data_IF_761274594909
#
_entry.id   IF_761274594909
#
_cell.length_a   1.000
_cell.length_b   1.000
_cell.length_c   1.000
_cell.angle_alpha   90.00
_cell.angle_beta   90.00
_cell.angle_gamma   90.00
#
_symmetry.space_group_name_H-M   'P 1'
#
loop_
_entity.id
_entity.type
_entity.pdbx_description
1 polymer ?
#
# COMPACT_ATOMS: atom_id res chain seq x y z
N UNK A 1 6.55 -13.98 4.06
CA UNK A 1 6.17 -12.61 4.31
C UNK A 1 5.99 -12.08 2.99
N UNK A 2 4.83 -11.22 3.08
CA UNK A 2 4.60 -10.33 1.84
C UNK A 2 5.43 -9.17 2.29
N UNK A 3 6.63 -8.57 1.69
CA UNK A 3 7.32 -7.68 2.65
C UNK A 3 6.14 -6.72 2.16
N UNK A 4 6.26 -6.11 3.51
CA UNK A 4 5.49 -4.79 3.24
C UNK A 4 6.36 -3.78 2.49
N UNK A 5 5.31 -2.85 1.51
CA UNK A 5 6.54 -1.78 1.14
C UNK A 5 5.26 -0.40 0.63
N UNK A 6 5.59 0.42 1.13
CA UNK A 6 4.94 2.02 0.68
C UNK A 6 5.06 2.14 -0.90
N UNK A 7 3.65 2.37 -1.37
CA UNK A 7 4.04 1.86 -3.05
C UNK A 7 3.84 3.59 -2.88
N UNK A 8 4.43 4.52 -3.86
CA UNK A 8 4.52 5.90 -3.82
C UNK A 8 4.13 5.87 -5.59
N UNK A 9 3.98 7.41 -6.43
CA UNK A 9 3.82 7.73 -7.14
C UNK A 9 5.27 8.25 -7.56
N UNK A 10 5.52 8.91 -8.40
CA UNK A 10 6.75 9.52 -9.59
C UNK A 10 7.14 10.49 -8.14
N UNK A 11 5.87 11.65 -7.45
CA UNK A 11 6.34 12.59 -6.79
C UNK A 11 6.23 12.27 -5.07
N UNK A 12 6.25 10.85 -4.60
CA UNK A 12 6.66 10.10 -3.79
C UNK A 12 5.52 10.14 -2.70
N UNK A 13 4.56 10.75 -3.65
CA UNK A 13 3.02 10.61 -2.55
C UNK A 13 2.70 9.30 -2.53
N UNK A 14 2.58 9.01 -1.70
CA UNK A 14 1.75 7.63 -0.75
C UNK A 14 0.79 7.25 -1.78
N UNK A 15 0.46 5.85 -3.16
CA UNK A 15 -0.66 5.61 -3.45
C UNK A 15 -1.97 5.18 -2.48
N UNK A 16 -1.54 4.24 -1.25
CA UNK A 16 -3.06 3.71 -0.20
C UNK A 16 -3.42 5.21 0.05
N UNK A 17 -4.77 4.58 -0.04
CA UNK A 17 -5.63 5.25 0.84
C UNK A 17 -5.84 4.97 2.20
N UNK A 18 -6.16 5.64 3.11
CA UNK A 18 -5.93 5.44 4.35
C UNK A 18 -7.74 5.27 5.11
N UNK A 19 -8.15 4.56 5.27
CA UNK A 19 -9.77 4.47 5.10
C UNK A 19 -10.06 4.70 4.29
N UNK A 20 -11.62 5.12 4.32
CA UNK A 20 -12.65 5.23 4.10
C UNK A 20 -13.17 6.85 3.46
N UNK A 21 -13.68 7.06 2.80
CA UNK A 21 -14.69 8.76 2.60
C UNK A 21 -15.42 8.73 4.05
N UNK A 22 -16.11 8.23 4.09
CA UNK A 22 -17.44 7.95 5.68
C UNK A 22 -16.09 7.61 6.49
N UNK A 23 -15.25 6.94 6.73
CA UNK A 23 -14.39 6.99 8.17
C UNK A 23 -12.91 7.32 7.71
N UNK A 24 -11.88 8.28 7.10
CA UNK A 24 -10.82 8.75 6.91
C UNK A 24 -9.87 8.45 8.02
N UNK A 25 -9.60 6.68 8.72
CA UNK A 25 -8.89 6.93 9.69
C UNK A 25 -8.29 5.31 8.96
N UNK A 26 -7.60 4.91 9.89
CA UNK A 26 -6.53 3.95 9.74
C UNK A 26 -5.22 3.76 10.30
N UNK A 27 -5.73 2.76 11.18
CA UNK A 27 -4.64 2.18 11.88
C UNK A 27 -3.55 1.08 11.58
N UNK A 28 -2.42 0.76 11.76
CA UNK A 28 -1.38 -0.19 11.00
C UNK A 28 -0.64 -0.71 12.12
N UNK A 29 -0.16 -2.21 12.12
CA UNK A 29 0.77 -2.94 13.42
C UNK A 29 2.06 -3.06 12.80
N UNK A 30 2.91 -2.24 12.05
CA UNK A 30 4.06 -2.35 11.37
C UNK A 30 5.14 -2.93 12.45
N UNK A 31 5.90 -4.15 11.50
CA UNK A 31 7.52 -4.06 12.05
C UNK A 31 8.52 -3.68 11.19
N UNK A 32 9.18 -3.01 11.52
CA UNK A 32 10.58 -2.53 10.23
C UNK A 32 11.39 -3.29 9.54
N UNK A 33 11.18 -4.34 10.03
CA UNK A 33 11.82 -5.76 9.63
C UNK A 33 11.14 -6.35 8.44
N UNK A 34 9.66 -5.95 8.22
CA UNK A 34 9.01 -6.40 7.32
C UNK A 34 8.89 -5.33 5.97
N UNK A 35 9.71 -4.42 6.07
CA UNK A 35 10.08 -3.85 4.83
C UNK A 35 11.68 -3.57 4.53
N UNK A 36 12.00 -3.22 3.16
CA UNK A 36 13.07 -3.44 2.40
C UNK A 36 14.11 -2.57 3.15
N UNK A 37 15.04 -3.25 3.96
CA UNK A 37 16.53 -2.46 4.82
C UNK A 37 15.82 -1.98 5.60
N UNK A 38 14.42 -2.49 6.39
CA UNK A 38 13.89 -2.11 7.64
C UNK A 38 13.63 -0.75 7.54
N UNK A 39 13.20 -0.80 6.61
CA UNK A 39 13.21 0.98 5.79
C UNK A 39 11.83 1.28 5.42
N UNK A 40 11.35 2.56 6.13
CA UNK A 40 9.41 2.77 5.21
C UNK A 40 10.98 4.14 5.07
N UNK A 41 10.77 4.29 3.19
CA UNK A 41 11.20 5.03 2.66
C UNK A 41 10.69 6.17 2.34
N UNK A 42 11.45 7.63 1.97
CA UNK A 42 10.73 8.66 1.84
C UNK A 42 9.58 8.49 1.04
N UNK A 43 8.54 9.35 1.79
CA UNK A 43 7.10 9.06 1.17
C UNK A 43 6.23 10.58 1.93
N UNK A 44 5.18 11.16 1.32
CA UNK A 44 4.36 11.79 1.81
C UNK A 44 3.27 11.44 1.66
N UNK A 45 1.98 12.32 2.42
CA UNK A 45 0.59 11.87 1.97
C UNK A 45 -0.55 12.94 2.59
N UNK A 46 -1.55 12.47 2.55
CA UNK A 46 -2.26 14.27 2.60
C UNK A 46 -2.94 13.88 4.38
N UNK A 47 -2.88 12.85 4.41
CA UNK A 47 -3.31 12.73 6.32
C UNK A 47 -2.26 13.18 7.22
N UNK A 48 -2.53 13.38 8.89
CA UNK A 48 -2.23 12.90 9.77
C UNK A 48 -1.29 12.12 10.06
N UNK A 49 -0.15 12.15 10.44
CA UNK A 49 -0.03 10.54 11.53
C UNK A 49 0.80 10.40 12.50
N UNK A 50 0.26 9.86 13.04
CA UNK A 50 0.82 9.26 14.46
C UNK A 50 1.39 8.25 14.80
N UNK A 51 2.42 8.09 14.73
CA UNK A 51 3.51 6.92 15.52
C UNK A 51 4.16 6.43 16.63
N UNK A 52 3.87 5.36 17.22
CA UNK A 52 4.32 5.09 18.33
C UNK A 52 5.34 3.97 18.52
N UNK A 53 6.39 4.06 19.23
CA UNK A 53 7.36 3.23 19.23
C UNK A 53 7.61 1.91 20.16
N UNK A 54 6.57 1.23 19.87
CA UNK A 54 5.64 0.03 20.83
C UNK A 54 6.92 -0.99 21.69
N UNK A 55 8.22 -0.73 20.87
CA UNK A 55 9.34 -1.91 21.22
C UNK A 55 10.46 -1.55 20.02
N UNK A 56 12.08 -1.54 20.52
CA UNK A 56 13.33 -1.19 20.15
C UNK A 56 13.67 0.22 19.78
N UNK A 57 13.85 0.58 18.79
CA UNK A 57 14.25 2.09 18.76
C UNK A 57 14.00 2.54 16.88
N UNK A 58 13.80 3.37 16.36
CA UNK A 58 14.33 3.95 14.81
C UNK A 58 14.58 5.25 14.97
N UNK A 59 15.31 5.31 13.59
CA UNK A 59 15.65 6.55 13.13
C UNK A 59 14.16 7.65 12.12
N UNK A 60 14.19 8.79 12.64
CA UNK A 60 13.35 9.80 11.87
C UNK A 60 13.96 10.48 10.76
N UNK A 61 13.47 10.58 9.37
CA UNK A 61 13.28 11.87 9.19
C UNK A 61 12.67 12.43 8.44
N UNK A 62 12.14 13.82 9.15
CA UNK A 62 11.42 14.76 8.52
C UNK A 62 11.85 15.91 8.42
N UNK A 63 11.60 16.60 7.28
CA UNK A 63 11.98 17.76 6.90
C UNK A 63 13.76 17.95 7.13
N UNK A 64 14.12 18.71 7.84
CA UNK A 64 15.69 18.59 8.00
C UNK A 64 16.18 18.17 9.05
N UNK A 65 15.28 17.75 9.85
CA UNK A 65 15.63 16.82 10.85
C UNK A 65 15.92 15.36 10.85
N UNK A 66 16.95 14.91 11.43
CA UNK A 66 16.83 13.04 11.74
C UNK A 66 17.52 13.24 13.65
N UNK A 67 16.44 12.33 14.09
CA UNK A 67 17.05 12.31 15.54
C UNK A 67 16.16 10.59 15.65
N UNK A 68 16.88 10.02 16.94
CA UNK A 68 15.75 8.83 17.36
C UNK A 68 15.03 8.67 17.98
N UNK A 69 14.13 7.68 18.04
CA UNK A 69 12.98 7.47 19.05
C UNK A 69 13.18 6.00 19.34
N UNK A 70 13.18 5.96 20.62
CA UNK A 70 13.18 4.73 21.33
C UNK A 70 11.98 4.41 21.81
N UNK A 71 11.45 3.75 22.46
CA UNK A 71 10.51 2.35 22.83
C UNK A 71 9.58 3.74 24.22
N UNK A 72 8.44 3.66 23.99
CA UNK A 72 7.27 4.51 24.98
C UNK A 72 7.51 5.83 23.84
N UNK A 73 7.95 6.08 23.14
CA UNK A 73 7.92 7.50 22.40
C UNK A 73 7.07 7.42 21.16
N UNK A 74 6.71 8.30 20.72
CA UNK A 74 5.79 8.87 19.70
C UNK A 74 6.18 9.70 18.70
N UNK A 75 5.70 9.92 17.85
CA UNK A 75 5.46 11.28 16.77
C UNK A 75 4.11 11.26 16.43
N UNK A 76 3.88 12.97 16.24
CA UNK A 76 3.31 13.00 15.30
C UNK A 76 3.72 13.54 13.50
N UNK A 77 3.36 13.60 12.65
CA UNK A 77 3.63 14.36 11.69
C UNK A 77 2.51 15.15 10.76
N UNK A 78 2.67 15.93 10.48
CA UNK A 78 1.52 17.13 9.62
C UNK A 78 1.55 16.57 8.34
N UNK A 79 0.36 17.20 7.85
CA UNK A 79 0.10 16.55 6.61
C UNK A 79 0.96 16.81 5.07
N UNK A 80 1.19 16.51 4.18
CA UNK A 80 2.02 16.49 2.91
C UNK A 80 3.73 16.89 3.42
N UNK A 81 4.04 16.46 4.68
CA UNK A 81 4.91 16.27 4.87
C UNK A 81 6.01 15.39 4.48
N UNK A 82 6.89 15.59 3.96
CA UNK A 82 8.32 14.47 3.41
C UNK A 82 8.97 13.63 4.54
N UNK A 83 8.66 12.42 4.87
CA UNK A 83 9.17 11.93 6.10
C UNK A 83 9.82 10.35 5.62
N UNK A 84 10.16 9.48 6.38
CA UNK A 84 11.15 8.59 6.34
C UNK A 84 11.90 8.18 7.48
N UNK A 85 11.17 6.44 7.88
CA UNK A 85 11.58 6.10 9.58
C UNK A 85 12.29 4.59 9.09
N UNK A 86 13.79 4.47 9.90
CA UNK A 86 13.99 3.09 9.70
C UNK A 86 14.90 2.67 10.71
N UNK A 87 14.87 1.53 10.97
CA UNK A 87 15.78 0.62 12.23
C UNK A 87 17.09 -0.29 11.72
N UNK A 88 17.58 -0.32 12.49
CA UNK A 88 18.94 -1.90 12.44
C UNK A 88 18.60 -3.01 13.43
N UNK A 89 17.53 -2.62 14.15
CA UNK A 89 17.13 -3.72 15.07
C UNK A 89 15.74 -4.10 14.66
N UNK A 90 14.96 -5.10 15.43
CA UNK A 90 13.87 -5.92 15.54
C UNK A 90 13.09 -4.41 16.22
N UNK A 91 12.32 -3.23 15.26
CA UNK A 91 11.36 -2.58 16.13
C UNK A 91 9.93 -2.64 15.10
N UNK A 92 9.31 -2.57 16.32
CA UNK A 92 7.49 -2.20 16.34
C UNK A 92 7.26 -0.68 16.21
N UNK A 93 6.25 -0.61 15.36
CA UNK A 93 5.80 0.68 15.23
C UNK A 93 3.82 0.85 14.49
N UNK A 94 3.56 0.46 15.72
CA UNK A 94 1.89 0.84 15.80
C UNK A 94 2.19 2.55 15.22
N UNK A 95 1.22 2.63 13.82
CA UNK A 95 0.88 3.76 13.86
C UNK A 95 -0.47 4.13 13.25
N UNK A 96 -1.31 5.16 13.52
CA UNK A 96 -2.13 5.27 12.51
C UNK A 96 -2.36 7.05 11.81
N UNK A 97 -3.12 6.86 10.47
CA UNK A 97 -3.13 7.82 9.41
C UNK A 97 -4.48 8.43 9.75
N UNK A 98 -4.92 9.66 9.72
CA UNK A 98 -6.44 10.38 9.26
C UNK A 98 -6.42 11.48 9.29
N UNK A 99 -7.24 11.09 8.02
CA UNK A 99 -7.51 12.41 7.23
C UNK A 99 -7.83 13.96 8.54
N UNK A 100 -7.24 15.17 8.12
CA UNK A 100 -7.64 16.41 9.50
C UNK A 100 -9.44 16.44 9.32
N UNK A 101 -9.93 16.12 8.44
CA UNK A 101 -11.11 16.24 8.07
C UNK A 101 -12.29 15.11 9.18
N UNK A 102 -11.31 14.31 9.70
CA UNK A 102 -11.94 13.35 10.66
C UNK A 102 -12.07 13.93 12.14
N UNK A 103 -11.52 14.72 12.36
CA UNK A 103 -11.87 15.48 13.81
C UNK A 103 -13.14 16.21 13.42
N UNK A 104 -13.41 17.06 12.31
CA UNK A 104 -14.24 18.25 11.97
C UNK A 104 -14.70 18.24 10.43
N UNK A 105 -15.74 17.95 10.19
CA UNK A 105 -15.84 18.99 8.97
C UNK A 105 -15.13 20.13 8.36
N UNK A 106 -14.58 19.91 7.16
CA UNK A 106 -13.83 21.30 6.14
C UNK A 106 -14.96 22.59 7.12
N UNK A 107 -15.79 22.69 6.62
CA UNK A 107 -16.82 23.55 6.83
C UNK A 107 -16.93 23.85 8.27
N UNK A 108 -16.52 23.19 9.20
CA UNK A 108 -16.90 23.82 10.62
C UNK A 108 -16.42 24.62 11.25
N UNK A 109 -16.57 25.78 12.58
CA UNK A 109 -16.05 26.31 13.04
C UNK A 109 -14.88 25.34 13.99
N UNK A 110 -15.40 24.38 13.80
CA UNK A 110 -13.55 23.79 14.79
C UNK A 110 -12.87 23.33 13.65
N UNK A 111 -13.54 22.59 12.34
CA UNK A 111 -11.71 22.49 11.57
C UNK A 111 -11.68 24.11 11.38
N UNK A 112 -12.18 25.14 10.93
CA UNK A 112 -11.46 26.04 10.86
C UNK A 112 -10.58 27.08 11.58
N UNK A 113 -11.17 26.75 12.81
CA UNK A 113 -10.47 27.71 13.92
C UNK A 113 -9.48 26.87 14.86
N UNK A 114 -9.11 25.22 14.79
CA UNK A 114 -8.46 24.66 15.37
C UNK A 114 -7.47 23.72 14.91
N UNK A 115 -8.26 23.42 13.34
CA UNK A 115 -7.50 21.83 12.69
C UNK A 115 -6.75 22.83 11.56
N UNK A 116 -7.47 23.79 10.73
CA UNK A 116 -7.11 24.19 9.36
C UNK A 116 -5.48 25.37 9.99
N UNK A 117 -5.08 26.16 10.88
CA UNK A 117 -4.35 26.47 11.14
C UNK A 117 -2.77 25.47 11.21
N UNK A 118 -3.06 24.56 11.73
CA UNK A 118 -1.80 23.63 11.90
C UNK A 118 -1.76 22.82 10.76
N UNK A 119 -2.43 22.47 9.92
CA UNK A 119 -2.61 22.03 8.62
C UNK A 119 -1.90 22.79 7.84
N UNK A 120 -2.09 24.14 7.76
CA UNK A 120 -1.31 24.86 7.03
C UNK A 120 0.38 25.82 7.59
N UNK A 121 0.18 25.50 8.77
CA UNK A 121 1.25 26.08 9.44
C UNK A 121 2.80 25.32 9.25
N UNK A 122 3.81 25.83 9.66
CA UNK A 122 5.11 25.65 9.49
C UNK A 122 5.48 24.44 10.62
N UNK A 123 4.41 24.03 11.11
CA UNK A 123 4.66 22.64 12.21
C UNK A 123 4.91 21.41 11.59
N UNK A 124 5.80 20.75 11.26
CA UNK A 124 6.24 19.76 10.42
C UNK A 124 6.21 18.43 11.45
N UNK A 125 6.29 18.43 12.81
CA UNK A 125 6.21 17.36 13.49
C UNK A 125 6.09 17.81 14.73
N UNK A 126 5.95 17.12 15.38
CA UNK A 126 5.73 16.73 16.87
C UNK A 126 6.22 15.81 17.71
N UNK A 127 7.41 15.80 18.75
CA UNK A 127 7.66 14.33 19.13
C UNK A 127 7.21 14.34 20.50
N UNK A 128 6.67 13.62 21.12
CA UNK A 128 6.27 13.08 22.41
C UNK A 128 7.09 12.55 22.98
N UNK A 129 7.59 12.30 24.17
CA UNK A 129 8.56 11.84 24.40
C UNK A 129 8.14 11.06 25.94
N UNK A 130 6.86 11.74 26.36
CA UNK A 130 6.68 11.54 28.02
C UNK A 130 7.06 12.18 29.12
N UNK A 131 7.96 13.56 28.70
CA UNK A 131 8.66 14.09 29.15
C UNK A 131 7.82 15.42 30.13
N UNK A 132 7.33 15.82 29.63
CA UNK A 132 5.65 16.59 29.96
C UNK A 132 4.15 15.61 30.45
N UNK A 133 4.45 15.76 31.52
CA UNK A 133 2.91 15.32 31.54
C UNK A 133 1.52 15.05 30.55
N UNK A 134 1.43 16.33 29.62
CA UNK A 134 0.75 16.21 28.29
C UNK A 134 0.83 15.02 27.61
N UNK A 135 2.57 14.96 27.45
CA UNK A 135 2.85 14.17 26.23
C UNK A 135 2.93 12.94 26.89
N UNK A 136 3.03 12.29 28.21
CA UNK A 136 2.16 11.56 28.76
C UNK A 136 1.24 11.26 28.42
N UNK A 137 -0.04 12.03 28.72
CA UNK A 137 -1.42 11.61 28.27
C UNK A 137 -1.48 11.26 27.14
N UNK A 138 -1.16 12.30 25.92
CA UNK A 138 -1.13 11.85 24.37
C UNK A 138 -1.05 10.70 24.23
N UNK A 139 0.45 9.77 24.99
CA UNK A 139 1.00 8.54 24.44
C UNK A 139 0.24 7.76 24.87
N UNK A 140 -0.33 7.71 26.09
CA UNK A 140 -1.52 7.14 26.54
C UNK A 140 -2.69 6.88 25.41
N UNK A 141 -3.21 7.79 25.51
CA UNK A 141 -4.69 8.12 24.55
C UNK A 141 -3.92 7.78 23.07
N UNK A 142 -3.11 7.59 22.59
CA UNK A 142 -2.62 6.90 21.12
C UNK A 142 -2.64 5.34 21.59
N UNK A 143 -2.39 4.48 22.64
CA UNK A 143 -2.74 3.42 22.82
C UNK A 143 -3.56 2.89 22.90
N UNK A 144 -4.30 3.68 23.85
CA UNK A 144 -6.23 3.30 23.73
C UNK A 144 -6.99 3.24 22.24
N UNK A 145 -6.29 4.13 21.67
CA UNK A 145 -6.70 4.28 20.30
C UNK A 145 -6.13 2.93 19.45
N UNK A 146 -5.07 2.54 19.03
CA UNK A 146 -4.80 1.19 19.32
C UNK A 146 -5.61 0.18 19.39
N UNK A 147 -5.44 -0.37 20.71
CA UNK A 147 -6.70 -0.91 21.39
C UNK A 147 -8.07 -0.73 21.23
N UNK A 148 -8.64 0.33 20.83
CA UNK A 148 -9.84 0.14 19.86
C UNK A 148 -10.10 0.21 18.85
N UNK A 149 -9.30 -0.56 18.22
CA UNK A 149 -9.34 -1.44 16.75
C UNK A 149 -9.71 -2.58 16.97
N UNK A 150 -9.39 -3.39 18.23
CA UNK A 150 -10.01 -4.91 18.67
C UNK A 150 -11.19 -4.72 19.13
N UNK A 151 -12.16 -3.56 19.08
CA UNK A 151 -13.58 -3.34 19.53
C UNK A 151 -14.89 -3.52 17.94
N UNK A 152 -15.63 -4.69 18.30
CA UNK A 152 -16.28 -4.99 17.10
C UNK A 152 -17.55 -4.24 17.20
N UNK A 153 -18.07 -3.35 18.21
CA UNK A 153 -19.23 -2.83 18.03
C UNK A 153 -19.14 -1.02 18.49
N UNK A 154 -18.10 -0.48 19.16
CA UNK A 154 -18.07 0.98 19.04
C UNK A 154 -16.95 0.98 18.90
N UNK A 155 -16.18 0.56 18.08
CA UNK A 155 -14.41 1.14 18.06
C UNK A 155 -14.15 2.27 17.36
N UNK A 156 -15.10 2.25 16.35
CA UNK A 156 -15.12 3.84 15.32
C UNK A 156 -15.53 5.00 16.43
N UNK A 157 -16.49 4.79 16.68
CA UNK A 157 -17.10 5.95 17.51
C UNK A 157 -16.07 6.25 19.13
N UNK A 158 -15.64 5.18 19.53
CA UNK A 158 -14.91 5.17 20.85
C UNK A 158 -13.35 5.91 20.03
N UNK A 159 -13.28 5.09 18.84
CA UNK A 159 -11.98 6.36 18.09
C UNK A 159 -12.08 7.51 17.46
N UNK A 160 -13.38 7.91 17.23
CA UNK A 160 -13.28 9.27 16.88
C UNK A 160 -13.12 10.05 18.69
N UNK A 161 -14.00 9.61 19.44
CA UNK A 161 -13.69 10.99 20.84
C UNK A 161 -12.29 10.67 21.21
N UNK A 162 -11.52 10.02 21.24
CA UNK A 162 -10.24 9.72 21.74
C UNK A 162 -9.19 10.71 20.70
N UNK A 163 -9.70 10.35 19.45
CA UNK A 163 -8.55 11.29 18.32
C UNK A 163 -8.95 13.36 19.06
N UNK A 164 -10.19 13.14 19.13
CA UNK A 164 -10.63 14.69 19.30
C UNK A 164 -9.76 14.87 20.70
N UNK A 165 -10.06 13.97 21.53
CA UNK A 165 -8.96 14.18 22.74
C UNK A 165 -8.02 14.45 22.71
N UNK A 166 -7.27 13.74 22.04
CA UNK A 166 -5.66 13.71 21.57
C UNK A 166 -5.90 15.03 21.05
N UNK A 167 -6.26 15.14 20.33
CA UNK A 167 -6.21 16.70 19.02
C UNK A 167 -6.34 18.38 20.21
N UNK A 168 -6.97 17.69 21.46
CA UNK A 168 -7.39 18.73 22.17
C UNK A 168 -6.23 19.06 23.17
N UNK A 169 -5.50 18.11 23.69
CA UNK A 169 -4.31 17.84 24.30
C UNK A 169 -3.14 18.72 23.67
N UNK A 170 -2.85 18.43 22.42
CA UNK A 170 -1.81 18.58 21.34
C UNK A 170 -2.08 19.84 21.38
N UNK A 171 -3.35 20.41 20.67
CA UNK A 171 -3.65 22.19 20.33
C UNK A 171 -3.34 22.87 21.73
N UNK A 172 -3.70 22.46 23.09
CA UNK A 172 -3.38 23.47 23.96
C UNK A 172 -2.13 23.48 24.10
N UNK A 173 -1.35 22.31 23.70
CA UNK A 173 0.55 22.36 24.46
C UNK A 173 1.63 22.56 23.19
N UNK A 174 0.72 22.84 22.21
CA UNK A 174 1.88 23.40 20.45
C UNK A 174 2.36 25.09 20.59
N UNK A 175 3.30 25.36 20.92
CA UNK A 175 4.00 26.75 20.27
C UNK A 175 3.33 27.44 18.94
N UNK A 176 2.13 28.27 19.62
CA UNK A 176 1.46 28.54 18.48
C UNK A 176 2.45 29.89 18.06
N UNK A 177 3.46 30.00 17.70
CA UNK A 177 4.03 30.81 17.11
C UNK A 177 4.18 30.24 15.79
N UNK A 178 3.90 28.95 15.32
CA UNK A 178 4.37 28.38 14.38
C UNK A 178 2.79 28.48 13.61
N UNK A 179 1.45 29.10 13.82
CA UNK A 179 0.67 29.26 13.26
C UNK A 179 0.48 30.65 12.56
N UNK A 180 1.47 31.78 13.03
CA UNK A 180 1.78 32.83 12.57
C UNK A 180 2.14 32.37 11.08
N UNK A 181 1.38 32.83 9.90
CA UNK A 181 2.07 33.05 8.40
C UNK A 181 3.59 33.39 8.28
N UNK A 182 4.20 32.38 8.38
CA UNK A 182 5.60 32.49 7.37
C UNK A 182 5.07 32.71 6.46
N UNK A 183 5.74 33.67 5.64
CA UNK A 183 5.64 33.39 3.76
C UNK A 183 6.68 32.88 3.51
N UNK A 184 6.55 31.43 3.75
CA UNK A 184 7.78 30.75 4.00
C UNK A 184 7.84 29.59 2.35
N UNK A 185 9.16 30.30 1.85
CA UNK A 185 9.64 29.17 0.95
C UNK A 185 10.14 28.11 0.87
N UNK A 186 8.94 27.24 2.26
CA UNK A 186 8.86 25.82 2.44
C UNK A 186 8.41 25.12 1.44
N UNK A 187 7.35 24.99 1.03
CA UNK A 187 6.47 24.70 -0.32
C UNK A 187 7.26 24.62 -1.32
N UNK A 188 7.95 25.93 -1.77
CA UNK A 188 8.77 25.44 -2.86
C UNK A 188 9.69 24.97 -3.03
N UNK A 189 10.58 24.58 -1.50
CA UNK A 189 11.51 24.14 -1.14
C UNK A 189 11.37 22.36 -1.45
N UNK A 190 10.18 21.87 -0.69
CA UNK A 190 10.01 20.37 -1.05
C UNK A 190 9.53 20.64 -2.58
N UNK A 191 8.84 21.34 -3.07
CA UNK A 191 7.92 21.34 -4.80
C UNK A 191 9.64 21.09 -5.49
N UNK A 192 10.63 21.82 -5.57
CA UNK A 192 12.05 21.48 -6.09
C UNK A 192 12.55 20.13 -5.37
N UNK A 193 12.65 19.77 -4.16
CA UNK A 193 13.11 18.71 -3.68
C UNK A 193 12.35 17.32 -4.50
N UNK A 194 11.10 17.34 -4.49
CA UNK A 194 10.22 16.35 -5.32
C UNK A 194 10.37 16.46 -6.75
N UNK A 195 10.43 17.36 -7.62
CA UNK A 195 11.22 17.70 -9.15
C UNK A 195 12.43 16.68 -9.24
N UNK A 196 13.09 17.11 -8.42
CA UNK A 196 14.62 16.68 -8.59
C UNK A 196 14.60 15.02 -8.22
N UNK A 197 14.00 14.41 -7.34
CA UNK A 197 14.09 12.77 -6.66
C UNK A 197 13.04 12.68 -8.39
N UNK A 198 11.82 13.14 -8.23
CA UNK A 198 11.06 12.55 -10.25
C UNK A 198 11.73 12.99 -11.16
N UNK A 199 12.67 13.70 -11.67
CA UNK A 199 14.21 13.62 -12.80
C UNK A 199 14.66 12.61 -12.20
N UNK A 200 15.57 12.21 -11.07
CA UNK A 200 16.49 11.02 -10.74
C UNK A 200 16.08 9.51 -10.67
N UNK A 201 14.84 9.10 -10.86
CA UNK A 201 13.32 8.47 -11.02
C UNK A 201 13.04 8.22 -11.78
N UNK A 202 12.78 9.10 -13.12
CA UNK A 202 12.69 8.47 -14.29
C UNK A 202 13.66 8.78 -15.14
N UNK A 203 14.96 8.74 -14.72
CA UNK A 203 16.37 8.48 -15.38
C UNK A 203 17.12 8.05 -15.03
N UNK A 204 16.93 6.91 -13.95
CA UNK A 204 17.86 6.24 -13.05
C UNK A 204 19.06 5.24 -13.52
N UNK A 205 18.34 4.82 -15.07
CA UNK A 205 19.37 4.08 -15.87
C UNK A 205 20.59 4.60 -16.21
N UNK A 206 20.45 6.19 -16.26
CA UNK A 206 21.21 6.90 -17.42
C UNK A 206 22.10 7.54 -17.03
N UNK A 207 23.33 7.80 -17.26
CA UNK A 207 24.37 9.04 -16.71
C UNK A 207 23.84 10.36 -16.44
N UNK A 208 23.22 10.57 -15.14
CA UNK A 208 23.07 11.86 -14.54
C UNK A 208 24.33 12.62 -14.05
N UNK A 209 24.32 13.69 -14.69
CA UNK A 209 25.10 14.89 -13.97
C UNK A 209 24.26 15.89 -13.20
N UNK A 210 25.17 16.84 -12.08
CA UNK A 210 24.46 17.40 -11.19
C UNK A 210 23.91 18.60 -12.09
N UNK A 211 24.44 19.11 -13.33
CA UNK A 211 23.75 19.82 -13.81
C UNK A 211 22.90 19.43 -14.82
N UNK A 212 22.55 18.65 -14.49
CA UNK A 212 20.98 17.97 -15.07
C UNK A 212 19.87 18.36 -14.23
N UNK A 213 20.32 17.69 -12.83
CA UNK A 213 19.40 17.88 -12.20
C UNK A 213 18.93 19.46 -11.76
N UNK A 214 20.49 20.12 -11.75
CA UNK A 214 20.42 21.37 -11.53
C UNK A 214 19.07 22.21 -12.73
N UNK A 215 19.56 22.07 -13.93
CA UNK A 215 18.67 22.49 -14.84
C UNK A 215 17.72 21.97 -14.96
N UNK A 216 16.85 20.74 -14.68
CA UNK A 216 15.62 20.42 -14.67
C UNK A 216 14.43 21.19 -13.44
N UNK A 217 15.50 21.07 -12.59
CA UNK A 217 14.63 22.15 -11.46
C UNK A 217 15.05 23.33 -11.53
N UNK A 218 15.59 23.72 -12.51
CA UNK A 218 15.77 25.19 -12.78
C UNK A 218 16.28 26.11 -11.58
N UNK A 219 17.48 25.44 -10.85
CA UNK A 219 18.12 26.28 -9.72
C UNK A 219 19.72 25.98 -9.94
N UNK A 220 20.53 26.71 -8.91
CA UNK A 220 22.14 26.19 -9.49
C UNK A 220 22.42 25.51 -8.79
N UNK A 221 23.63 24.53 -9.05
CA UNK A 221 24.29 23.30 -8.62
C UNK A 221 24.32 23.30 -6.99
N UNK A 222 25.02 24.40 -6.81
CA UNK A 222 25.34 24.22 -5.04
C UNK A 222 23.92 24.16 -4.55
N UNK A 223 22.43 25.09 -4.86
CA UNK A 223 21.20 24.66 -4.66
C UNK A 223 20.79 23.02 -4.08
N UNK A 224 20.97 22.56 -5.65
CA UNK A 224 20.73 21.11 -5.60
C UNK A 224 21.65 20.33 -4.43
N UNK A 225 22.89 20.31 -4.25
CA UNK A 225 23.70 19.75 -3.34
C UNK A 225 23.00 20.10 -1.37
N UNK A 226 22.73 21.34 -1.90
CA UNK A 226 22.15 22.05 -0.04
C UNK A 226 20.65 21.40 0.00
N UNK A 227 19.80 21.62 -0.85
CA UNK A 227 18.45 20.79 -0.49
C UNK A 227 18.99 19.42 -0.26
N UNK A 228 19.71 18.48 -0.97
CA UNK A 228 19.50 17.32 -0.93
C UNK A 228 20.71 16.78 0.45
N UNK A 229 21.06 17.57 1.22
CA UNK A 229 22.04 17.37 2.31
C UNK A 229 21.41 18.23 3.32
N UNK A 230 20.69 18.99 3.34
CA UNK A 230 19.67 19.72 4.05
C UNK A 230 18.58 18.83 4.62
N UNK A 231 17.74 18.34 3.24
CA UNK A 231 16.56 17.82 3.57
C UNK A 231 16.69 16.28 3.53
N UNK A 232 17.46 15.19 2.83
CA UNK A 232 17.53 13.78 2.69
C UNK A 232 18.45 13.51 3.49
N UNK A 233 19.59 14.10 3.72
CA UNK A 233 21.40 13.83 4.53
C UNK A 233 22.19 12.87 4.15
N UNK A 234 22.05 13.14 2.89
CA UNK A 234 22.73 12.55 1.53
C UNK A 234 22.83 13.63 0.25
N UNK A 235 23.77 13.10 -0.55
CA UNK A 235 24.04 14.13 -1.69
C UNK A 235 23.05 13.04 -2.89
N UNK A 236 22.95 14.32 -4.12
CA UNK A 236 22.03 13.47 -5.22
C UNK A 236 22.46 12.31 -5.50
N UNK A 237 23.86 12.02 -5.72
CA UNK A 237 24.53 11.27 -6.51
C UNK A 237 24.74 9.79 -5.87
N UNK A 238 24.96 9.72 -3.76
CA UNK A 238 24.49 8.62 -3.32
C UNK A 238 22.86 8.34 -3.62
N UNK A 239 21.93 9.31 -3.24
CA UNK A 239 20.50 8.83 -3.67
C UNK A 239 20.11 7.94 -4.43
N UNK A 240 20.64 8.21 -5.64
CA UNK A 240 20.76 8.06 -7.29
C UNK A 240 21.28 6.56 -6.63
N UNK A 241 22.63 6.02 -6.28
CA UNK A 241 23.09 4.84 -6.12
C UNK A 241 22.13 4.26 -5.54
N UNK A 242 21.12 4.68 -4.14
CA UNK A 242 20.76 3.74 -3.44
C UNK A 242 19.75 3.70 -4.15
N UNK A 243 19.04 4.38 -5.07
CA UNK A 243 18.09 3.98 -5.99
C UNK A 243 18.23 2.59 -6.97
N UNK A 244 18.86 3.22 -7.51
CA UNK A 244 19.45 2.20 -8.54
C UNK A 244 20.06 0.58 -7.68
N UNK A 245 20.71 0.57 -6.22
CA UNK A 245 20.74 -0.43 -5.75
C UNK A 245 19.40 -1.22 -5.41
N UNK A 246 18.33 -0.74 -5.24
CA UNK A 246 16.48 -1.27 -4.63
C UNK A 246 16.11 -1.39 -5.91
N UNK A 247 16.29 -0.98 -7.10
CA UNK A 247 15.93 -1.35 -8.29
C UNK A 247 16.76 -2.84 -8.62
N UNK A 248 17.84 -2.57 -8.70
CA UNK A 248 19.18 -3.50 -8.58
C UNK A 248 18.50 -5.08 -7.79
N UNK A 249 18.21 -4.92 -6.68
CA UNK A 249 17.55 -5.65 -5.63
C UNK A 249 16.79 -6.79 -6.07
N UNK A 250 15.42 -6.03 -6.71
CA UNK A 250 14.21 -6.01 -7.39
C UNK A 250 14.69 -7.16 -8.25
N UNK A 251 15.18 -7.09 -9.45
CA UNK A 251 15.65 -7.73 -10.47
C UNK A 251 16.40 -8.69 -10.19
N UNK A 252 17.21 -8.44 -9.29
CA UNK A 252 18.06 -10.09 -8.82
C UNK A 252 16.49 -10.91 -8.09
N UNK A 253 16.19 -10.62 -7.15
CA UNK A 253 14.79 -11.41 -6.71
C UNK A 253 13.85 -12.00 -7.60
N UNK A 254 13.28 -11.16 -8.76
CA UNK A 254 12.25 -11.17 -9.77
C UNK A 254 12.55 -12.07 -11.07
N UNK A 255 14.01 -12.13 -11.51
CA UNK A 255 14.25 -12.77 -12.43
C UNK A 255 15.53 -13.40 -12.78
N UNK A 256 16.01 -14.21 -13.42
CA UNK A 256 16.98 -15.04 -13.64
C UNK A 256 17.91 -14.24 -14.90
N UNK A 257 18.38 -13.03 -14.71
CA UNK A 257 19.00 -12.01 -15.82
C UNK A 257 20.35 -12.24 -14.76
N UNK A 258 21.68 -12.34 -15.44
CA UNK A 258 22.60 -12.09 -14.70
C UNK A 258 23.19 -10.99 -14.17
N UNK A 259 24.10 -10.89 -13.15
CA UNK A 259 24.06 -10.46 -12.13
C UNK A 259 24.71 -9.05 -12.80
N UNK A 260 25.81 -9.00 -13.66
CA UNK A 260 26.42 -8.37 -14.81
C UNK A 260 25.18 -7.06 -16.20
N UNK A 261 24.10 -8.41 -16.47
CA UNK A 261 23.43 -7.21 -16.97
C UNK A 261 22.16 -6.27 -15.95
N UNK A 262 22.14 -6.70 -14.58
CA UNK A 262 21.12 -6.06 -13.55
C UNK A 262 21.89 -4.89 -13.35
N UNK A 263 23.28 -4.81 -13.46
CA UNK A 263 24.01 -3.98 -13.20
C UNK A 263 24.35 -2.61 -14.20
N UNK A 264 23.96 -2.63 -15.24
CA UNK A 264 23.95 -2.33 -16.62
C UNK A 264 22.51 -1.51 -16.37
N UNK A 265 21.32 -2.52 -16.79
CA UNK A 265 19.82 -1.92 -17.08
C UNK A 265 19.79 -1.34 -15.63
N UNK A 266 20.85 -1.18 -14.79
CA UNK A 266 20.09 -0.15 -13.66
C UNK A 266 21.18 0.62 -13.12
N UNK A 267 22.10 1.44 -14.44
CA UNK A 267 22.88 2.44 -14.77
C UNK A 267 24.05 2.27 -13.74
N UNK A 268 24.90 0.83 -13.75
CA UNK A 268 26.25 1.05 -12.84
C UNK A 268 26.82 0.27 -14.29
N UNK A 269 28.34 1.23 -14.84
CA UNK A 269 29.03 1.40 -15.75
C UNK A 269 30.10 0.26 -15.42
N UNK A 270 29.84 -0.11 -13.92
CA UNK A 270 30.89 -0.90 -13.56
C UNK A 270 30.51 -1.76 -12.41
N UNK A 271 30.82 -3.24 -13.07
CA UNK A 271 29.88 -4.24 -12.30
C UNK A 271 30.48 -4.67 -10.93
N UNK A 272 32.23 -4.59 -10.98
CA UNK A 272 33.16 -4.77 -9.46
C UNK A 272 32.79 -3.29 -8.34
N UNK A 273 32.21 -1.86 -9.06
CA UNK A 273 31.71 -0.81 -8.36
C UNK A 273 30.29 -1.07 -7.71
N UNK A 274 29.23 -2.19 -8.71
CA UNK A 274 27.92 -2.40 -8.29
C UNK A 274 28.03 -3.53 -7.08
N UNK A 275 29.07 -4.54 -7.57
CA UNK A 275 28.75 -5.87 -6.23
C UNK A 275 28.85 -4.72 -4.78
N UNK A 276 30.47 -4.15 -5.07
CA UNK A 276 30.70 -3.57 -3.55
C UNK A 276 29.89 -2.74 -3.03
N UNK A 277 29.56 -1.66 -3.86
CA UNK A 277 27.69 -0.56 -3.11
C UNK A 277 27.26 -1.90 -2.82
N UNK A 278 26.66 -2.34 -3.51
CA UNK A 278 25.40 -4.01 -3.14
C UNK A 278 26.08 -4.42 -1.95
N UNK A 279 26.92 -5.11 -1.56
CA UNK A 279 27.61 -5.51 -0.57
C UNK A 279 27.71 -4.63 0.49
N UNK A 280 27.71 -3.55 0.11
CA UNK A 280 27.87 -2.35 1.64
C UNK A 280 26.70 -2.05 1.89
N UNK A 281 25.61 -2.29 1.18
CA UNK A 281 24.13 -1.38 1.01
C UNK A 281 23.03 -3.11 1.84
N UNK A 282 23.26 -4.07 1.08
CA UNK A 282 22.87 -5.45 1.67
C UNK A 282 23.20 -6.40 2.63
N UNK A 283 24.67 -5.76 2.84
CA UNK A 283 25.52 -7.01 3.72
C UNK A 283 25.94 -7.79 3.04
N UNK A 284 25.61 -8.11 2.02
CA UNK A 284 25.52 -9.42 1.10
C UNK A 284 26.21 -9.26 -0.46
N UNK A 285 27.00 -9.74 -0.69
CA UNK A 285 26.77 -9.64 -2.43
C UNK A 285 25.55 -10.22 -3.06
N UNK A 286 25.37 -9.75 -4.86
CA UNK A 286 24.37 -9.74 -5.36
C UNK A 286 23.98 -11.34 -5.68
N UNK A 287 25.03 -11.98 -5.63
CA UNK A 287 24.83 -13.09 -6.08
C UNK A 287 24.47 -14.08 -4.29
N UNK A 288 24.48 -13.72 -3.34
CA UNK A 288 24.53 -14.20 -2.37
C UNK A 288 22.89 -13.71 -1.72
N UNK A 289 22.65 -12.55 -2.19
CA UNK A 289 21.20 -12.02 -2.28
C UNK A 289 20.25 -12.70 -3.06
N UNK A 290 20.72 -13.20 -4.08
CA UNK A 290 19.40 -14.39 -5.01
C UNK A 290 20.15 -15.38 -4.34
N UNK A 291 20.98 -15.95 -3.68
CA UNK A 291 20.71 -17.30 -3.21
C UNK A 291 20.17 -17.34 -1.83
N UNK A 292 20.24 -16.30 -1.11
CA UNK A 292 19.15 -16.39 -0.40
C UNK A 292 17.83 -16.71 -0.42
N UNK A 293 17.04 -16.27 -1.38
CA UNK A 293 15.73 -16.64 -1.67
C UNK A 293 15.81 -18.42 -2.14
N UNK A 294 16.79 -18.79 -2.22
CA UNK A 294 17.26 -20.41 -2.58
C UNK A 294 17.73 -21.20 -1.06
N UNK A 295 18.12 -20.15 0.04
CA UNK A 295 18.59 -21.09 1.21
C UNK A 295 16.88 -20.80 2.52
N UNK A 296 16.47 -19.73 1.95
CA UNK A 296 15.55 -19.80 3.11
C UNK A 296 14.03 -20.94 2.72
N UNK A 297 14.15 -21.28 1.37
CA UNK A 297 13.61 -22.40 1.01
C UNK A 297 13.42 -23.37 0.85
N UNK A 298 15.37 -23.55 1.66
CA UNK A 298 16.32 -25.24 2.33
C UNK A 298 15.88 -24.92 3.92
N UNK A 299 15.47 -23.98 4.61
CA UNK A 299 15.34 -24.05 6.03
C UNK A 299 14.26 -24.10 6.65
N UNK A 300 13.16 -24.30 5.86
CA UNK A 300 11.33 -24.48 6.25
C UNK A 300 11.78 -25.81 6.29
N UNK A 301 11.57 -26.56 7.29
CA UNK A 301 11.13 -27.32 8.08
C UNK A 301 10.49 -27.02 9.29
N UNK A 302 9.15 -27.14 9.65
CA UNK A 302 8.79 -26.70 10.87
C UNK A 302 8.41 -25.47 11.15
N UNK A 303 7.44 -24.35 10.48
CA UNK A 303 6.68 -23.46 10.32
C UNK A 303 6.42 -23.03 9.20
N UNK A 304 5.60 -23.26 8.12
CA UNK A 304 4.93 -23.34 7.05
C UNK A 304 3.78 -21.71 7.62
N UNK A 305 4.14 -20.65 7.00
CA UNK A 305 3.69 -20.02 6.26
C UNK A 305 3.26 -19.54 4.84
N UNK A 306 2.17 -20.16 4.43
CA UNK A 306 1.74 -19.98 2.89
C UNK A 306 2.28 -19.20 2.24
N UNK A 307 3.30 -19.16 1.19
CA UNK A 307 3.49 -18.21 0.27
C UNK A 307 2.36 -18.26 -0.70
N UNK A 308 1.30 -17.20 -0.85
CA UNK A 308 -0.02 -17.82 -1.74
C UNK A 308 0.37 -16.44 -2.58
N UNK A 309 0.64 -16.76 -3.94
CA UNK A 309 0.55 -15.98 -4.95
C UNK A 309 -0.64 -16.29 -6.15
N UNK A 310 -0.74 -14.51 -6.36
CA UNK A 310 -1.66 -14.34 -7.50
C UNK A 310 -1.20 -14.41 -9.01
N UNK A 311 -1.28 -15.05 -10.00
CA UNK A 311 -0.93 -15.76 -10.96
C UNK A 311 -1.58 -15.87 -12.03
N UNK A 312 -1.47 -15.86 -13.31
CA UNK A 312 -2.28 -16.17 -14.57
C UNK A 312 -2.19 -18.07 -14.78
N UNK A 313 -3.13 -18.24 -14.87
CA UNK A 313 -3.51 -19.73 -14.63
C UNK A 313 -2.92 -20.44 -16.48
N UNK A 314 -2.26 -21.93 -15.70
CA UNK A 314 -1.13 -22.56 -17.04
C UNK A 314 -2.25 -23.89 -17.23
N UNK A 315 -2.14 -24.55 -17.93
CA UNK A 315 -2.89 -25.81 -18.32
C UNK A 315 -3.20 -26.95 -17.43
N UNK A 316 -2.45 -27.16 -16.61
CA UNK A 316 -1.83 -28.19 -15.38
C UNK A 316 -3.02 -27.63 -14.37
N UNK A 317 -3.36 -26.10 -14.01
CA UNK A 317 -4.48 -25.55 -13.34
C UNK A 317 -5.67 -25.79 -13.47
N UNK A 318 -5.93 -26.57 -14.74
CA UNK A 318 -7.51 -26.36 -15.06
C UNK A 318 -8.18 -27.39 -14.32
N UNK A 319 -7.63 -28.65 -14.06
CA UNK A 319 -8.50 -29.62 -13.02
C UNK A 319 -8.67 -29.26 -11.89
N UNK A 320 -7.93 -28.49 -10.93
CA UNK A 320 -8.16 -27.14 -9.81
C UNK A 320 -9.12 -26.66 -10.03
N UNK A 321 -9.00 -25.52 -10.61
CA UNK A 321 -10.11 -24.90 -11.21
C UNK A 321 -11.32 -25.29 -11.42
N UNK A 322 -11.87 -26.09 -12.22
CA UNK A 322 -12.38 -26.72 -12.17
C UNK A 322 -13.51 -27.43 -11.02
N UNK A 323 -12.53 -27.76 -10.49
CA UNK A 323 -12.95 -28.59 -8.83
C UNK A 323 -13.48 -27.19 -8.37
N UNK A 324 -12.67 -26.23 -7.68
CA UNK A 324 -13.11 -24.90 -7.39
C UNK A 324 -14.49 -24.41 -7.64
N UNK A 325 -14.26 -23.97 -9.38
CA UNK A 325 -15.81 -23.52 -9.70
C UNK A 325 -16.85 -24.41 -9.44
N UNK A 326 -16.83 -25.74 -9.76
CA UNK A 326 -17.53 -26.38 -9.18
C UNK A 326 -18.52 -26.70 -8.18
N UNK A 327 -17.70 -26.19 -7.19
CA UNK A 327 -18.15 -26.10 -5.62
C UNK A 327 -19.26 -24.56 -5.81
N UNK A 328 -18.72 -23.63 -6.24
CA UNK A 328 -19.83 -22.73 -5.90
C UNK A 328 -20.63 -22.70 -7.24
N UNK A 329 -20.71 -23.46 -7.79
CA UNK A 329 -21.86 -23.93 -8.34
C UNK A 329 -22.53 -24.85 -8.15
N UNK A 330 -22.41 -25.64 -7.12
CA UNK A 330 -23.04 -26.59 -6.40
C UNK A 330 -23.80 -26.05 -5.16
N UNK A 331 -22.79 -24.89 -4.82
CA UNK A 331 -23.51 -23.69 -3.34
C UNK A 331 -24.38 -23.56 -3.79
N UNK A 332 -24.98 -22.60 -5.58
CA UNK A 332 -26.06 -22.10 -6.09
C UNK A 332 -26.13 -20.94 -5.22
N UNK A 333 -25.34 -20.14 -4.44
CA UNK A 333 -25.69 -19.23 -3.69
C UNK A 333 -25.09 -17.79 -4.69
N UNK A 334 -24.09 -17.70 -5.34
CA UNK A 334 -23.27 -16.93 -6.22
C UNK A 334 -23.09 -16.89 -7.21
N UNK A 335 -22.89 -17.81 -8.41
CA UNK A 335 -22.98 -17.84 -9.73
C UNK A 335 -24.09 -18.21 -10.53
N UNK A 336 -24.49 -17.27 -11.30
CA UNK A 336 -25.86 -17.77 -12.09
C UNK A 336 -25.39 -19.14 -12.95
N UNK A 337 -24.51 -20.08 -13.19
CA UNK A 337 -24.54 -21.11 -13.62
C UNK A 337 -25.18 -22.41 -12.75
N UNK A 338 -25.33 -23.10 -13.62
CA UNK A 338 -26.42 -24.26 -13.07
C UNK A 338 -25.42 -25.72 -13.56
N UNK A 339 -25.02 -25.37 -14.50
CA UNK A 339 -24.35 -26.38 -15.26
C UNK A 339 -22.54 -26.55 -14.70
N UNK A 340 -22.32 -28.19 -14.53
CA UNK A 340 -20.66 -28.10 -13.89
C UNK A 340 -20.25 -28.13 -15.50
N UNK A 341 -18.46 -28.12 -14.87
CA UNK A 341 -17.35 -27.93 -16.08
C UNK A 341 -17.20 -29.56 -16.05
N UNK A 342 -16.27 -30.11 -17.27
CA UNK A 342 -15.85 -31.43 -17.51
C UNK A 342 -14.93 -30.63 -17.88
N UNK A 343 -13.68 -31.48 -17.73
CA UNK A 343 -12.08 -30.85 -18.34
C UNK A 343 -12.27 -31.00 -20.06
N UNK A 344 -12.89 -30.73 -20.39
CA UNK A 344 -12.57 -30.42 -22.18
C UNK A 344 -13.91 -29.25 -21.87
N UNK A 345 -14.94 -28.99 -21.09
CA UNK A 345 -15.80 -27.79 -21.43
C UNK A 345 -15.05 -26.91 -20.52
N UNK A 346 -14.46 -26.82 -19.31
CA UNK A 346 -13.98 -26.61 -18.75
C UNK A 346 -12.31 -25.57 -19.12
N UNK A 347 -11.52 -26.67 -20.07
CA UNK A 347 -10.30 -25.92 -20.92
C UNK A 347 -11.05 -25.27 -21.82
N UNK A 348 -11.83 -25.21 -22.16
CA UNK A 348 -12.52 -24.13 -23.28
C UNK A 348 -13.56 -22.96 -23.17
N UNK A 349 -13.80 -23.14 -21.87
CA UNK A 349 -14.39 -21.65 -21.23
C UNK A 349 -13.19 -20.94 -20.52
N UNK A 350 -12.03 -21.31 -19.63
CA UNK A 350 -11.10 -20.49 -19.19
C UNK A 350 -10.25 -19.98 -20.37
N UNK A 351 -9.87 -21.09 -21.78
CA UNK A 351 -9.58 -20.37 -22.81
C UNK A 351 -10.14 -19.27 -23.17
N UNK A 352 -11.85 -19.06 -23.52
CA UNK A 352 -12.41 -18.20 -24.36
C UNK A 352 -12.37 -16.52 -23.40
N UNK A 353 -11.75 -16.51 -22.00
CA UNK A 353 -11.37 -15.91 -20.96
C UNK A 353 -10.67 -14.49 -21.71
N UNK A 354 -10.64 -13.14 -21.32
CA UNK A 354 -9.50 -12.29 -22.03
C UNK A 354 -8.78 -12.43 -20.91
N UNK A 355 -8.98 -12.82 -19.51
CA UNK A 355 -7.73 -13.22 -18.55
C UNK A 355 -8.19 -14.21 -17.29
N UNK A 356 -7.60 -15.23 -16.90
CA UNK A 356 -7.61 -16.13 -15.39
C UNK A 356 -6.93 -15.85 -14.71
N UNK A 357 -6.97 -15.62 -13.53
CA UNK A 357 -5.91 -15.42 -12.38
C UNK A 357 -6.50 -16.98 -11.82
N UNK A 358 -5.68 -16.90 -10.87
CA UNK A 358 -5.39 -18.24 -10.41
C UNK A 358 -4.59 -17.95 -8.77
N UNK A 359 -5.38 -18.00 -7.72
CA UNK A 359 -4.09 -18.22 -6.25
C UNK A 359 -3.64 -19.39 -6.04
N UNK A 360 -2.45 -19.40 -6.05
CA UNK A 360 -1.39 -20.67 -5.94
C UNK A 360 -0.78 -20.32 -4.69
N UNK A 361 -0.90 -21.42 -3.69
CA UNK A 361 -0.90 -21.73 -2.53
C UNK A 361 0.34 -22.89 -2.43
N UNK A 362 1.55 -22.72 -2.80
CA UNK A 362 3.02 -23.79 -2.63
C UNK A 362 2.57 -24.95 -3.87
N UNK A 363 2.43 -24.68 -4.84
CA UNK A 363 1.57 -25.52 -6.01
C UNK A 363 0.29 -25.97 -5.88
N UNK A 364 -0.52 -25.75 -5.03
CA UNK A 364 -1.97 -25.84 -4.86
C UNK A 364 -2.63 -24.86 -5.08
N UNK A 365 -3.99 -24.90 -6.21
CA UNK A 365 -4.72 -23.78 -6.53
C UNK A 365 -5.68 -24.01 -5.46
N UNK A 366 -5.83 -22.49 -4.77
CA UNK A 366 -6.91 -22.45 -3.79
C UNK A 366 -8.06 -20.84 -3.97
N UNK A 367 -7.83 -20.86 -5.19
CA UNK A 367 -8.85 -19.45 -5.91
C UNK A 367 -8.72 -19.26 -6.78
N UNK A 368 -9.62 -18.56 -7.85
CA UNK A 368 -9.91 -18.28 -9.13
C UNK A 368 -10.28 -17.27 -9.28
N UNK A 369 -10.38 -16.31 -10.30
CA UNK A 369 -11.16 -15.69 -11.14
C UNK A 369 -10.79 -15.34 -12.64
N UNK A 370 -11.93 -15.18 -13.19
CA UNK A 370 -11.93 -14.67 -14.34
C UNK A 370 -12.58 -13.29 -14.98
N UNK A 371 -11.80 -13.27 -16.01
CA UNK A 371 -12.01 -11.28 -16.38
C UNK A 371 -12.50 -11.73 -18.08
N UNK A 372 -13.29 -10.80 -18.59
CA UNK A 372 -14.26 -11.04 -20.10
C UNK A 372 -14.89 -9.73 -19.58
N UNK A 373 -15.07 -9.01 -21.12
CA UNK A 373 -15.75 -8.03 -21.58
C UNK A 373 -17.17 -8.14 -21.35
N UNK A 374 -17.73 -7.21 -20.52
CA UNK A 374 -19.12 -7.32 -19.88
C UNK A 374 -20.26 -6.90 -21.36
N UNK A 375 -19.71 -6.00 -22.53
CA UNK A 375 -20.69 -5.94 -23.80
C UNK A 375 -19.74 -5.99 -24.50
N UNK A 376 -19.97 -5.84 -26.01
CA UNK A 376 -19.71 -5.40 -27.19
C UNK A 376 -19.82 -4.24 -27.73
N UNK A 377 -18.91 -3.87 -29.15
CA UNK A 377 -18.28 -2.51 -29.48
C UNK A 377 -18.76 -1.20 -29.10
N UNK A 378 -19.37 -0.36 -28.66
CA UNK A 378 -19.01 1.00 -27.78
C UNK A 378 -19.07 0.57 -26.38
N UNK A 379 -19.48 -0.73 -25.86
CA UNK A 379 -19.58 -0.78 -24.44
C UNK A 379 -18.71 -2.12 -24.19
N UNK A 380 -17.39 -1.73 -25.19
CA UNK A 380 -16.52 -3.36 -24.59
C UNK A 380 -15.64 -2.72 -24.05
N UNK A 381 -15.42 -1.72 -23.84
CA UNK A 381 -14.84 -1.35 -22.46
C UNK A 381 -15.00 -1.31 -20.88
N UNK A 382 -16.13 -2.06 -20.82
CA UNK A 382 -16.52 -2.40 -19.71
C UNK A 382 -16.15 -4.06 -19.62
N UNK A 383 -15.94 -4.66 -18.37
CA UNK A 383 -15.49 -5.89 -18.28
C UNK A 383 -16.21 -6.20 -17.30
N UNK A 384 -16.36 -7.30 -17.11
CA UNK A 384 -17.53 -8.44 -15.65
C UNK A 384 -15.89 -9.50 -15.55
N UNK A 385 -16.25 -9.81 -13.84
CA UNK A 385 -15.42 -10.90 -13.66
C UNK A 385 -16.53 -11.72 -12.35
N UNK A 386 -15.92 -13.04 -12.44
CA UNK A 386 -16.39 -13.91 -11.24
C UNK A 386 -15.28 -14.64 -10.81
N UNK A 387 -15.23 -14.80 -9.42
CA UNK A 387 -14.24 -15.40 -8.28
C UNK A 387 -15.09 -16.67 -7.59
N UNK A 388 -13.74 -17.20 -7.46
CA UNK A 388 -14.06 -18.52 -6.88
C UNK A 388 -12.88 -18.60 -5.72
N UNK A 389 -13.27 -19.34 -4.63
CA UNK A 389 -12.14 -19.76 -3.26
C UNK A 389 -12.83 -20.80 -2.76
N UNK A 390 -11.87 -22.25 -2.62
CA UNK A 390 -12.03 -23.18 -2.29
C UNK A 390 -12.60 -23.08 -0.94
N UNK A 391 -13.85 -23.67 -0.54
CA UNK A 391 -14.58 -23.56 0.56
C UNK A 391 -13.31 -23.91 1.85
N UNK A 392 -12.65 -24.36 1.70
CA UNK A 392 -11.51 -25.16 2.90
C UNK A 392 -10.67 -24.09 3.49
N UNK A 393 -10.43 -22.91 2.19
CA UNK A 393 -9.37 -21.78 2.46
C UNK A 393 -10.30 -20.32 2.62
N UNK A 394 -11.98 -20.19 2.72
CA UNK A 394 -12.39 -18.88 3.13
C UNK A 394 -11.82 -18.26 4.22
N UNK A 395 -12.22 -17.19 4.27
CA UNK A 395 -11.23 -16.38 5.56
C UNK A 395 -9.88 -15.78 5.43
N UNK A 396 -9.48 -16.46 4.60
CA UNK A 396 -7.97 -16.10 4.49
C UNK A 396 -7.50 -14.44 3.82
N UNK A 397 -8.46 -13.94 3.50
CA UNK A 397 -8.39 -12.93 2.47
C UNK A 397 -7.80 -13.34 0.99
N UNK A 398 -8.33 -14.77 0.55
CA UNK A 398 -7.79 -14.44 -1.07
C UNK A 398 -8.40 -14.12 -1.68
N UNK A 399 -9.97 -14.23 -1.52
CA UNK A 399 -10.84 -13.29 -2.38
C UNK A 399 -10.56 -11.64 -2.26
N UNK A 400 -10.21 -10.88 -1.63
CA UNK A 400 -9.28 -9.75 -2.00
C UNK A 400 -8.66 -9.57 -2.75
N UNK A 401 -7.11 -10.48 -2.51
CA UNK A 401 -5.94 -10.59 -3.61
C UNK A 401 -6.28 -10.88 -4.74
N UNK A 402 -7.31 -11.57 -5.25
CA UNK A 402 -8.07 -11.77 -6.44
C UNK A 402 -8.80 -10.81 -7.12
N UNK A 403 -9.30 -9.71 -6.37
CA UNK A 403 -9.98 -9.01 -7.09
C UNK A 403 -8.97 -7.69 -7.30
N UNK A 404 -8.35 -7.60 -6.08
CA UNK A 404 -7.01 -6.56 -6.44
C UNK A 404 -6.31 -7.07 -7.71
N UNK A 405 -5.82 -8.24 -7.77
CA UNK A 405 -5.11 -8.25 -9.46
C UNK A 405 -5.93 -8.24 -10.48
N UNK A 406 -7.38 -8.67 -9.97
CA UNK A 406 -8.45 -8.26 -11.36
C UNK A 406 -8.18 -6.82 -11.88
N UNK A 407 -8.44 -6.07 -10.84
CA UNK A 407 -8.32 -4.66 -11.21
C UNK A 407 -7.34 -4.30 -12.22
N UNK A 408 -5.87 -4.79 -11.42
CA UNK A 408 -4.78 -4.74 -12.22
C UNK A 408 -4.46 -5.23 -13.65
N UNK A 409 -5.31 -6.17 -13.86
CA UNK A 409 -5.59 -7.22 -15.16
C UNK A 409 -6.69 -6.56 -16.24
N UNK A 410 -7.67 -5.76 -15.41
CA UNK A 410 -8.45 -5.03 -16.35
C UNK A 410 -8.27 -3.84 -16.47
N UNK A 411 -6.97 -3.25 -16.44
CA UNK A 411 -6.85 -1.74 -16.58
C UNK A 411 -5.33 -2.39 -18.24
N UNK A 412 -4.80 -3.72 -17.76
CA UNK A 412 -3.78 -4.39 -18.71
C UNK A 412 -4.04 -4.49 -19.76
N UNK A 413 -5.53 -4.76 -20.08
CA UNK A 413 -6.38 -5.45 -20.89
C UNK A 413 -7.55 -4.15 -21.43
N UNK A 414 -6.86 -3.00 -21.52
CA UNK A 414 -7.75 -1.78 -21.78
C UNK A 414 -9.06 -1.50 -21.70
N UNK A 415 -10.29 -2.10 -20.36
CA UNK A 415 -10.81 -1.85 -19.76
C UNK A 415 -10.74 -1.16 -19.40
N UNK A 416 -11.78 0.26 -19.43
CA UNK A 416 -12.07 1.29 -17.74
C UNK A 416 -13.21 1.37 -16.94
N UNK A 417 -13.90 0.17 -17.08
CA UNK A 417 -14.87 -0.16 -16.05
C UNK A 417 -14.83 -1.34 -15.84
N UNK A 418 -14.70 -2.16 -14.20
CA UNK A 418 -15.27 -3.37 -14.18
C UNK A 418 -16.83 -3.09 -13.03
N UNK A 419 -17.54 -4.03 -13.90
CA UNK A 419 -18.93 -3.97 -13.37
C UNK A 419 -19.47 -5.57 -13.07
N UNK A 420 -19.68 -5.52 -11.71
CA UNK A 420 -20.28 -7.06 -11.63
C UNK A 420 -22.11 -6.83 -11.69
N UNK A 421 -22.76 -8.09 -12.23
CA UNK A 421 -23.81 -8.13 -12.79
C UNK A 421 -24.90 -8.82 -11.69
N UNK A 422 -24.25 -9.69 -11.24
CA UNK A 422 -25.26 -10.65 -9.81
C UNK A 422 -24.85 -11.10 -8.72
N UNK A 423 -24.12 -9.89 -8.09
CA UNK A 423 -24.21 -10.14 -6.96
C UNK A 423 -25.01 -10.24 -5.54
N UNK A 424 -25.35 -11.57 -5.64
CA UNK A 424 -26.34 -11.37 -4.20
C UNK A 424 -26.94 -11.29 -3.46
N UNK A 425 -27.93 -10.70 -3.01
CA UNK A 425 -27.96 -9.72 -1.95
C UNK A 425 -27.42 -10.12 -0.56
N UNK A 426 -27.87 -11.54 -0.29
CA UNK A 426 -26.93 -12.15 0.80
C UNK A 426 -26.12 -12.39 0.70
N UNK A 427 -24.97 -12.23 -0.33
CA UNK A 427 -23.61 -12.66 -0.21
C UNK A 427 -22.69 -11.51 0.62
N UNK A 428 -23.47 -11.14 1.90
CA UNK A 428 -22.55 -10.28 2.75
C UNK A 428 -21.35 -10.04 2.74
N UNK A 429 -20.57 -11.18 2.97
CA UNK A 429 -19.33 -10.77 2.59
C UNK A 429 -18.09 -10.84 1.32
N UNK A 430 -19.01 -10.92 0.63
CA UNK A 430 -18.71 -10.66 -1.01
C UNK A 430 -18.64 -8.76 -1.27
N UNK A 431 -20.33 -8.45 -1.06
CA UNK A 431 -20.50 -7.18 -0.59
C UNK A 431 -19.71 -6.25 -0.13
N UNK A 432 -19.07 -6.31 1.38
CA UNK A 432 -18.63 -5.78 1.84
C UNK A 432 -17.18 -5.49 1.23
N UNK A 433 -16.73 -6.39 0.75
CA UNK A 433 -15.10 -6.71 0.08
C UNK A 433 -15.38 -5.60 -1.21
N UNK A 434 -16.47 -5.88 -2.13
CA UNK A 434 -16.19 -5.17 -3.36
C UNK A 434 -16.21 -3.26 -2.61
N UNK A 435 -17.31 -2.98 -1.45
CA UNK A 435 -17.67 -2.11 -0.68
C UNK A 435 -16.22 -1.04 -0.40
N UNK A 436 -15.21 -2.21 0.41
CA UNK A 436 -14.03 -1.98 0.32
C UNK A 436 -12.98 -1.58 -0.63
N UNK A 437 -13.07 -2.24 -1.34
CA UNK A 437 -12.33 -2.23 -2.68
C UNK A 437 -12.69 -0.88 -3.37
N UNK A 438 -13.70 -0.43 -2.84
CA UNK A 438 -14.17 1.02 -3.83
C UNK A 438 -15.29 1.02 -5.15
N UNK A 439 -15.81 -0.39 -5.19
CA UNK A 439 -16.72 -0.36 -5.76
C UNK A 439 -18.18 0.38 -5.05
N UNK A 440 -18.67 0.30 -6.39
CA UNK A 440 -20.19 1.56 -6.02
C UNK A 440 -21.32 0.84 -6.56
N UNK A 441 -22.00 0.53 -5.31
CA UNK A 441 -23.49 -0.10 -5.80
C UNK A 441 -24.14 1.08 -6.58
N UNK A 442 -24.75 0.55 -7.91
CA UNK A 442 -25.54 1.42 -8.51
C UNK A 442 -26.73 0.79 -9.08
N UNK A 443 -27.33 0.08 -8.22
CA UNK A 443 -28.49 -0.68 -8.46
C UNK A 443 -29.42 -2.07 -7.81
N UNK A 444 -30.22 -2.08 -7.61
CA UNK A 444 -30.42 -3.18 -6.89
C UNK A 444 -31.56 -4.08 -8.20
N UNK A 445 -32.05 -5.26 -8.71
CA UNK A 445 -32.45 -5.87 -9.33
C UNK A 445 -33.48 -7.01 -8.54
N UNK A 446 -34.98 -6.60 -8.05
CA UNK A 446 -35.63 -7.54 -7.14
C UNK A 446 -35.86 -8.33 -7.72
N UNK A 447 -35.83 -10.15 -7.01
CA UNK A 447 -35.90 -11.37 -7.26
C UNK A 447 -35.06 -11.87 -8.31
N UNK A 448 -33.80 -10.98 -8.56
CA UNK A 448 -33.22 -11.26 -9.77
C UNK A 448 -32.21 -12.52 -9.97
N UNK A 449 -31.97 -13.02 -8.88
CA UNK A 449 -31.45 -14.56 -8.80
C UNK A 449 -31.97 -15.76 -7.80
N UNK A 450 -32.41 -16.34 -8.63
CA UNK A 450 -32.81 -18.05 -8.48
C UNK A 450 -32.08 -18.89 -7.12
N UNK A 451 -32.01 -19.22 -6.13
CA UNK A 451 -31.54 -20.03 -5.28
C UNK A 451 -31.77 -21.29 -5.46
N UNK A 452 -30.44 -22.11 -4.88
CA UNK A 452 -31.03 -23.57 -5.34
C UNK A 452 -31.92 -24.54 -4.51
N UNK A 453 -32.84 -23.67 -3.51
CA UNK A 453 -33.86 -24.16 -3.40
C UNK A 453 -35.18 -23.64 -3.23
N UNK A 454 -35.11 -23.00 -4.98
CA UNK A 454 -36.61 -22.47 -5.43
C UNK A 454 -36.57 -21.18 -5.13
N UNK A 455 -36.35 -20.46 -3.88
CA UNK A 455 -36.41 -19.25 -3.57
C UNK A 455 -35.55 -17.95 -4.70
N UNK A 456 -36.24 -16.94 -4.30
CA UNK A 456 -35.44 -15.51 -4.86
C UNK A 456 -34.57 -14.70 -4.13
N UNK A 457 -33.81 -13.90 -4.56
CA UNK A 457 -32.72 -13.46 -3.80
C UNK A 457 -33.04 -11.95 -4.94
N UNK A 458 -32.53 -10.74 -4.41
CA UNK A 458 -32.35 -9.55 -5.08
C UNK A 458 -31.02 -9.63 -5.53
N UNK A 459 -30.63 -9.05 -6.50
CA UNK A 459 -29.35 -9.24 -7.13
C UNK A 459 -28.72 -7.68 -7.30
N UNK A 460 -27.66 -7.00 -6.62
CA UNK A 460 -26.62 -6.07 -6.27
C UNK A 460 -26.16 -5.84 -7.36
N UNK A 461 -25.97 -4.77 -8.07
CA UNK A 461 -25.26 -3.82 -9.40
C UNK A 461 -24.17 -2.95 -8.69
N UNK A 462 -22.59 -3.91 -8.61
CA UNK A 462 -21.32 -2.71 -8.57
C UNK A 462 -20.74 -2.43 -9.82
N UNK A 463 -20.01 -1.61 -10.06
CA UNK A 463 -19.05 -0.95 -10.89
C UNK A 463 -18.11 -0.17 -10.15
N UNK A 464 -16.94 -0.24 -10.59
CA UNK A 464 -16.01 0.43 -10.56
C UNK A 464 -14.77 1.17 -11.42
N UNK A 465 -14.23 1.72 -11.64
CA UNK A 465 -13.23 2.80 -12.72
C UNK A 465 -12.15 1.94 -11.95
N UNK A 466 -11.34 1.58 -13.39
CA UNK A 466 -10.04 1.23 -13.09
C UNK A 466 -8.46 1.71 -14.63
#
# INVERSE_FOLDING_TARGET
MAQNKIVTDENLMESAKHGTDSYPFKCYFEKLSQFDFHCIDWHWHTEWEFVYVESGSMTVCVGESMFSLSEGNGIFINSKILHKFYSSDETVIPNFLCMPSFLASENSLIYQKYIQPIVSSSLSYLILNGENLWQGEALEIMKQIFSAQDREVDGELLTSVLMQKLWLIIYENIDKTCMEEQVDDSGSVQARLQLMMQFLHQNYAEDISLEEIACYANISKSTVLNLFNRFLHITPINYLIGYRLKKAALLIKNTEKKINTISYETGFHNVDYFCRAFKKSYNMTPTEYRKSKNSTDKVRTEEENDIMIIRKYTEKDISEMIHIWNEVVEDGEAFPQEEFLDDKTGAEFFASQTYCGVADNDGKIVGLYILHPNNIGRCGHLANASYAVDSTYRGQHIGEKLVSDCLVQAKLHDFKILQFNAVVENNVHARHLYERLGFVQIGTVPNGFRMKDGTYQNICLYYKEV
#
